data_IF_224198301847
#
_entry.id   IF_224198301847
#
_cell.length_a   1.000
_cell.length_b   1.000
_cell.length_c   1.000
_cell.angle_alpha   90.00
_cell.angle_beta   90.00
_cell.angle_gamma   90.00
#
_symmetry.space_group_name_H-M   'P 1'
#
loop_
_entity.id
_entity.type
_entity.pdbx_description
1 polymer ?
#
# COMPACT_ATOMS: atom_id res chain seq x y z
N UNK A 1 -33.20 -4.35 16.57
CA UNK A 1 -31.70 -5.43 15.67
C UNK A 1 -31.41 -6.04 16.86
N UNK A 2 -31.56 -7.36 16.97
CA UNK A 2 -30.94 -8.29 18.20
C UNK A 2 -29.55 -7.93 18.32
N UNK A 3 -29.28 -8.04 19.40
CA UNK A 3 -27.58 -7.52 20.50
C UNK A 3 -27.12 -9.20 20.46
N UNK A 4 -25.89 -9.60 19.03
CA UNK A 4 -25.25 -10.82 19.34
C UNK A 4 -24.03 -11.08 20.18
N UNK A 5 -24.53 -11.32 21.30
CA UNK A 5 -24.19 -12.27 22.80
C UNK A 5 -22.70 -13.05 21.85
N UNK A 6 -21.37 -12.27 22.35
CA UNK A 6 -20.03 -13.14 21.99
C UNK A 6 -20.19 -14.59 22.37
N UNK A 7 -19.57 -15.15 21.26
CA UNK A 7 -19.91 -16.74 21.64
C UNK A 7 -18.43 -17.10 22.69
N UNK A 8 -18.82 -17.72 23.25
CA UNK A 8 -17.93 -18.37 24.58
C UNK A 8 -17.41 -19.59 23.67
N UNK A 9 -16.11 -19.37 23.50
CA UNK A 9 -14.94 -20.82 22.72
C UNK A 9 -15.21 -21.56 24.26
N UNK A 10 -15.31 -22.58 24.11
CA UNK A 10 -15.11 -23.98 24.63
C UNK A 10 -13.87 -24.12 25.40
N UNK A 11 -13.60 -23.70 26.88
CA UNK A 11 -11.89 -23.90 27.01
C UNK A 11 -11.68 -25.43 26.81
N UNK A 12 -10.34 -25.53 26.47
CA UNK A 12 -9.53 -26.78 26.66
C UNK A 12 -9.98 -28.09 27.71
N UNK A 13 -10.20 -28.94 27.68
CA UNK A 13 -11.27 -29.70 28.35
C UNK A 13 -9.86 -30.51 29.76
N UNK A 14 -8.39 -30.30 29.56
CA UNK A 14 -7.46 -30.60 30.06
C UNK A 14 -6.59 -29.58 31.03
N UNK A 15 -7.12 -29.29 32.11
CA UNK A 15 -6.34 -28.17 32.54
C UNK A 15 -4.53 -28.61 32.18
N UNK A 16 -3.78 -27.39 31.93
CA UNK A 16 -2.06 -27.69 31.77
C UNK A 16 -1.64 -28.34 33.24
N UNK A 17 -0.71 -29.30 32.84
CA UNK A 17 -0.23 -29.94 34.33
C UNK A 17 1.10 -29.62 34.33
N UNK A 18 1.68 -28.91 35.83
CA UNK A 18 2.40 -28.29 35.59
C UNK A 18 3.73 -29.31 36.10
N UNK A 19 4.52 -30.12 35.89
CA UNK A 19 4.94 -31.53 37.05
C UNK A 19 5.99 -31.55 37.72
N UNK A 20 6.88 -29.98 37.53
CA UNK A 20 7.62 -30.07 38.48
C UNK A 20 7.62 -28.90 39.61
N UNK A 21 6.93 -28.20 39.75
CA UNK A 21 6.50 -27.27 40.94
C UNK A 21 6.60 -27.57 42.03
N UNK A 22 7.45 -27.03 43.22
CA UNK A 22 7.51 -27.11 44.45
C UNK A 22 6.47 -26.25 45.30
N UNK A 23 6.18 -26.74 46.58
CA UNK A 23 5.37 -26.09 47.45
C UNK A 23 6.30 -24.71 47.80
N UNK A 24 5.45 -22.97 47.37
CA UNK A 24 6.79 -21.97 47.90
C UNK A 24 6.91 -21.38 46.52
N UNK A 25 6.78 -22.48 45.16
CA UNK A 25 7.26 -21.54 43.83
C UNK A 25 6.14 -21.00 43.70
N UNK A 26 6.74 -19.58 42.48
CA UNK A 26 5.82 -18.28 42.18
C UNK A 26 5.76 -18.87 40.48
N UNK A 27 4.09 -18.93 40.76
CA UNK A 27 3.53 -19.11 39.24
C UNK A 27 3.21 -17.94 38.66
N UNK A 28 3.88 -17.75 37.67
CA UNK A 28 3.81 -16.84 36.74
C UNK A 28 2.22 -17.08 35.64
N UNK A 29 1.71 -16.33 35.70
CA UNK A 29 -0.21 -16.48 34.61
C UNK A 29 -0.16 -15.00 33.35
N UNK A 30 0.05 -15.65 32.41
CA UNK A 30 -0.12 -14.71 31.51
C UNK A 30 -0.90 -14.85 30.32
N UNK A 31 -2.00 -14.49 29.96
CA UNK A 31 -2.74 -14.61 28.24
C UNK A 31 -2.91 -13.30 27.95
N UNK A 32 -2.82 -13.33 27.02
CA UNK A 32 -2.81 -11.44 25.78
C UNK A 32 -4.09 -11.27 26.35
N UNK A 33 -4.55 -10.19 26.75
CA UNK A 33 -5.46 -9.28 27.40
C UNK A 33 -5.86 -9.15 28.46
N UNK A 34 -4.96 -9.64 29.30
CA UNK A 34 -5.24 -10.10 30.95
C UNK A 34 -4.05 -9.39 31.22
N UNK A 35 -4.28 -9.22 32.63
CA UNK A 35 -2.87 -8.87 33.44
C UNK A 35 -2.15 -10.07 33.84
N UNK A 36 -0.83 -10.09 33.81
CA UNK A 36 -0.14 -10.71 34.48
C UNK A 36 -0.56 -10.99 35.62
N UNK A 37 -0.80 -12.10 36.31
CA UNK A 37 -0.80 -12.74 37.88
C UNK A 37 0.63 -13.55 38.34
N UNK A 38 0.95 -13.13 39.26
CA UNK A 38 2.10 -13.59 40.05
C UNK A 38 1.38 -14.28 41.35
N UNK A 39 1.19 -15.62 41.80
CA UNK A 39 0.92 -16.68 43.07
C UNK A 39 1.87 -17.67 43.27
N UNK A 40 2.20 -17.41 44.62
CA UNK A 40 2.79 -18.44 45.68
C UNK A 40 1.91 -19.55 45.70
N UNK A 41 2.35 -20.79 44.97
CA UNK A 41 1.84 -22.03 44.90
C UNK A 41 2.11 -22.64 46.40
N UNK A 42 0.77 -23.22 46.90
CA UNK A 42 0.60 -23.99 48.18
C UNK A 42 0.07 -25.00 47.92
N UNK A 43 0.81 -26.54 47.06
CA UNK A 43 0.69 -27.39 47.15
C UNK A 43 -1.04 -27.68 46.43
N UNK A 44 -2.09 -26.87 46.32
CA UNK A 44 -3.52 -27.12 46.46
C UNK A 44 -3.77 -26.40 44.90
N UNK A 45 -4.86 -27.41 43.98
CA UNK A 45 -5.03 -26.44 42.84
C UNK A 45 -5.69 -25.23 42.78
N UNK A 46 -5.06 -24.54 41.93
CA UNK A 46 -5.60 -23.25 41.85
C UNK A 46 -6.49 -22.64 40.83
N UNK A 47 -7.71 -22.34 41.66
CA UNK A 47 -8.83 -21.71 40.73
C UNK A 47 -8.60 -20.13 40.32
N UNK A 48 -7.57 -19.80 38.85
CA UNK A 48 -7.94 -18.24 39.00
C UNK A 48 -8.36 -17.63 38.05
N UNK A 49 -8.95 -16.55 38.31
CA UNK A 49 -9.36 -15.68 37.56
C UNK A 49 -8.82 -14.33 36.72
N UNK A 50 -8.00 -14.66 35.72
CA UNK A 50 -7.64 -13.58 35.11
C UNK A 50 -8.36 -12.23 35.23
N UNK A 51 -8.10 -11.51 35.27
CA UNK A 51 -8.80 -9.71 35.64
C UNK A 51 -7.88 -9.26 34.07
N UNK A 52 -9.12 -8.94 32.89
CA UNK A 52 -8.70 -7.87 32.00
C UNK A 52 -7.88 -7.09 32.10
N UNK A 53 -6.69 -7.38 31.22
CA UNK A 53 -5.98 -6.05 31.42
C UNK A 53 -6.61 -4.41 30.14
N UNK A 54 -7.35 -4.14 31.01
CA UNK A 54 -8.23 -3.18 30.34
C UNK A 54 -7.29 -1.99 30.41
N UNK A 55 -5.82 -1.99 29.89
CA UNK A 55 -5.18 -1.23 29.34
C UNK A 55 -5.68 -0.94 28.10
N UNK A 56 -6.77 -0.61 27.35
CA UNK A 56 -6.94 0.34 26.32
C UNK A 56 -5.63 0.86 26.23
N UNK A 57 -4.76 0.19 25.61
CA UNK A 57 -3.86 1.33 24.68
C UNK A 57 -4.45 2.68 24.80
N UNK A 58 -4.06 3.68 25.26
CA UNK A 58 -4.87 4.89 24.96
C UNK A 58 -4.70 5.12 23.81
N UNK A 59 -5.09 4.79 22.78
CA UNK A 59 -4.94 5.12 21.06
C UNK A 59 -5.15 6.53 20.57
N UNK A 60 -3.95 7.28 21.40
CA UNK A 60 -3.57 9.05 21.15
C UNK A 60 -3.52 9.46 19.58
N UNK A 61 -4.33 9.93 19.27
CA UNK A 61 -4.40 10.26 17.69
C UNK A 61 -3.49 12.09 17.61
N UNK A 62 -2.72 12.30 17.13
CA UNK A 62 -2.21 13.73 16.69
C UNK A 62 -3.40 14.45 15.76
N UNK A 63 -3.78 15.24 16.65
CA UNK A 63 -5.15 16.17 16.13
C UNK A 63 -4.73 17.94 16.10
N UNK A 64 -4.29 18.37 14.90
CA UNK A 64 -3.64 19.75 14.81
C UNK A 64 -2.24 19.88 15.65
N UNK A 65 -2.37 20.79 16.43
CA UNK A 65 -1.51 21.02 17.34
C UNK A 65 -0.94 20.54 18.43
N UNK A 66 -2.03 19.41 19.13
CA UNK A 66 -1.65 18.71 19.98
C UNK A 66 -2.13 16.69 20.18
N UNK A 67 -2.08 15.87 20.98
CA UNK A 67 -2.20 15.08 20.62
C UNK A 67 -3.42 14.84 21.43
N UNK A 68 -4.22 14.11 21.65
CA UNK A 68 -5.98 13.64 22.23
C UNK A 68 -6.17 11.92 22.38
N UNK A 69 -6.64 11.73 22.44
CA UNK A 69 -7.58 10.44 22.91
C UNK A 69 -8.25 10.04 21.71
N UNK A 70 -7.96 9.16 21.31
CA UNK A 70 -9.23 8.39 20.11
C UNK A 70 -10.41 8.80 21.12
N UNK A 71 -10.92 8.30 22.18
CA UNK A 71 -12.03 8.27 22.67
C UNK A 71 -12.55 9.54 23.06
N UNK A 72 -11.90 10.50 22.88
CA UNK A 72 -12.28 12.03 23.24
C UNK A 72 -12.23 12.87 21.69
N UNK A 73 -12.32 12.25 20.73
CA UNK A 73 -12.72 12.64 19.52
C UNK A 73 -14.08 12.82 18.94
N UNK A 74 -14.59 13.57 18.98
CA UNK A 74 -16.22 13.69 18.70
C UNK A 74 -16.43 14.06 17.12
N UNK A 75 -14.88 13.62 16.09
CA UNK A 75 -14.94 13.61 15.26
C UNK A 75 -14.84 12.31 14.41
N UNK A 76 -14.77 12.35 12.97
CA UNK A 76 -14.90 10.64 12.04
C UNK A 76 -13.56 10.88 11.48
N UNK A 77 -12.41 10.54 12.78
CA UNK A 77 -10.94 10.33 12.53
C UNK A 77 -10.22 8.57 11.91
N UNK A 78 -10.22 8.35 11.42
CA UNK A 78 -9.44 7.07 10.91
C UNK A 78 -7.86 7.23 11.09
N UNK A 79 -7.30 6.37 11.69
CA UNK A 79 -5.73 5.97 11.96
C UNK A 79 -4.99 4.79 11.84
N UNK A 80 -4.19 4.86 10.73
CA UNK A 80 -3.11 3.52 10.92
C UNK A 80 -2.08 3.33 11.23
N UNK A 81 -1.14 2.51 11.86
CA UNK A 81 0.13 2.78 11.94
C UNK A 81 0.89 2.39 10.41
N UNK A 82 1.53 2.78 10.17
CA UNK A 82 2.15 2.49 8.83
C UNK A 82 2.79 1.14 8.83
N UNK A 83 3.91 0.95 10.08
CA UNK A 83 4.21 -0.79 9.78
C UNK A 83 2.74 -1.83 9.90
N UNK A 84 1.77 -1.22 10.30
CA UNK A 84 0.25 -2.51 10.09
C UNK A 84 0.06 -2.18 8.96
N UNK A 85 -0.05 -1.23 7.77
CA UNK A 85 -0.76 -0.80 6.57
C UNK A 85 0.28 -1.37 5.34
N UNK A 86 2.09 -1.47 5.94
CA UNK A 86 2.90 -2.04 5.52
C UNK A 86 3.57 -3.83 5.19
N UNK A 87 3.25 -4.00 6.30
CA UNK A 87 3.60 -5.58 6.49
C UNK A 87 4.22 -5.80 5.60
N UNK A 88 4.32 -7.65 4.94
CA UNK A 88 5.57 -7.61 3.58
C UNK A 88 5.57 -6.92 2.58
N UNK A 89 4.54 -6.23 2.24
CA UNK A 89 4.61 -5.05 1.12
C UNK A 89 5.37 -4.66 0.61
N UNK A 90 6.63 -4.68 -0.66
CA UNK A 90 7.43 -4.02 -0.71
C UNK A 90 6.79 -2.59 -1.75
N UNK A 91 6.52 -1.53 -0.94
CA UNK A 91 6.08 -0.63 -1.12
C UNK A 91 6.98 0.85 -1.49
N UNK A 92 7.09 1.41 -2.77
CA UNK A 92 7.73 2.60 -2.61
C UNK A 92 7.34 3.88 -2.40
N UNK A 93 5.70 4.02 -2.71
CA UNK A 93 4.92 5.17 -2.37
C UNK A 93 3.95 4.91 -0.80
N UNK A 94 4.30 5.94 0.29
CA UNK A 94 3.45 6.42 0.75
C UNK A 94 2.48 6.52 0.21
N UNK A 95 1.78 7.26 -0.22
CA UNK A 95 0.17 7.02 -1.04
C UNK A 95 -0.03 5.91 -1.48
N UNK A 96 0.48 5.17 -1.74
CA UNK A 96 0.34 3.78 -2.32
C UNK A 96 0.25 2.82 -1.62
N UNK A 97 0.88 2.94 -0.32
CA UNK A 97 0.52 2.10 0.81
C UNK A 97 -0.59 2.45 1.16
N UNK A 98 -1.29 3.53 1.25
CA UNK A 98 -2.57 3.60 2.10
C UNK A 98 -4.03 3.47 0.87
N UNK A 99 -3.82 2.79 -0.39
CA UNK A 99 -4.78 2.18 -0.60
C UNK A 99 -5.53 1.19 -0.29
N UNK A 100 -7.11 1.63 0.58
CA UNK A 100 -7.60 0.23 1.00
C UNK A 100 -7.11 0.11 2.62
N UNK A 101 -6.40 1.16 2.97
CA UNK A 101 -5.67 0.78 4.06
C UNK A 101 -7.29 1.49 5.41
N UNK A 102 -7.57 2.39 4.75
CA UNK A 102 -8.51 3.58 5.49
C UNK A 102 -9.99 3.40 4.86
N UNK A 103 -11.14 3.43 5.76
CA UNK A 103 -12.54 3.64 5.14
C UNK A 103 -12.43 4.91 4.69
N UNK A 104 -12.89 5.51 3.11
CA UNK A 104 -13.15 6.33 2.82
C UNK A 104 -11.90 7.55 2.46
N UNK A 105 -11.08 6.78 2.40
CA UNK A 105 -9.72 7.53 1.98
C UNK A 105 -9.77 6.74 0.66
N UNK A 106 -9.89 7.19 -0.38
CA UNK A 106 -10.04 6.78 -2.23
C UNK A 106 -8.12 7.13 -2.46
N UNK A 107 -7.25 6.55 -3.06
CA UNK A 107 -6.38 7.00 -3.52
C UNK A 107 -6.68 5.89 -5.12
N UNK A 108 -6.13 7.35 -6.19
CA UNK A 108 -6.98 6.65 -7.61
C UNK A 108 -4.99 7.14 -8.15
N UNK A 109 -5.12 7.09 -9.63
CA UNK A 109 -3.95 7.03 -10.06
C UNK A 109 -3.24 6.28 -10.76
N UNK A 110 -2.20 6.19 -11.78
CA UNK A 110 -1.45 5.46 -12.70
C UNK A 110 -0.89 4.34 -11.89
N UNK A 111 -0.90 3.02 -12.40
CA UNK A 111 -0.20 2.38 -11.90
C UNK A 111 1.42 1.82 -12.18
N UNK A 112 1.61 3.27 -13.06
CA UNK A 112 3.38 2.95 -13.90
C UNK A 112 4.16 3.24 -12.63
N UNK A 113 5.37 3.23 -12.92
CA UNK A 113 6.47 3.44 -11.49
C UNK A 113 6.44 4.80 -11.40
N UNK A 114 6.86 5.36 -10.12
CA UNK A 114 7.05 6.53 -10.34
C UNK A 114 5.87 7.63 -10.21
N UNK A 115 4.56 7.39 -10.79
CA UNK A 115 3.44 8.33 -10.99
C UNK A 115 2.92 8.30 -9.94
N UNK A 116 2.38 9.89 -8.81
CA UNK A 116 1.99 10.26 -8.38
C UNK A 116 0.34 10.08 -8.42
N UNK A 117 0.63 9.18 -7.21
CA UNK A 117 -1.41 9.22 -6.82
C UNK A 117 -1.93 10.06 -5.98
N UNK A 118 -3.11 10.72 -6.31
CA UNK A 118 -3.84 11.45 -5.64
C UNK A 118 -5.33 10.84 -4.64
N UNK A 119 -5.26 11.96 -3.82
CA UNK A 119 -6.43 10.99 -2.65
C UNK A 119 -7.43 12.19 -3.03
N UNK A 120 -8.21 11.43 -2.47
CA UNK A 120 -9.78 11.85 -2.25
C UNK A 120 -10.18 11.54 -1.04
N UNK A 121 -11.23 11.97 -0.50
CA UNK A 121 -11.96 12.06 0.89
C UNK A 121 -13.56 12.02 0.57
N UNK A 122 -13.79 10.69 0.69
CA UNK A 122 -15.57 10.97 1.05
C UNK A 122 -16.17 11.37 -0.61
N UNK A 123 -14.92 11.70 -2.19
CA UNK A 123 -15.74 11.59 -3.17
C UNK A 123 -15.09 13.60 -3.61
N UNK A 124 -15.66 13.68 -4.96
CA UNK A 124 -15.24 14.91 -5.09
C UNK A 124 -16.67 15.96 -4.79
N UNK A 125 -15.62 17.04 -3.63
CA UNK A 125 -16.64 18.39 -3.10
C UNK A 125 -17.04 19.06 -4.10
N UNK A 126 -16.07 19.12 -5.25
CA UNK A 126 -16.09 20.41 -6.34
C UNK A 126 -15.55 19.76 -7.08
N UNK A 127 -16.60 20.72 -8.53
CA UNK A 127 -16.15 20.21 -9.84
C UNK A 127 -14.90 20.89 -10.43
N UNK A 128 -13.71 21.78 -9.54
CA UNK A 128 -12.71 22.54 -9.60
C UNK A 128 -11.27 21.36 -8.94
N UNK A 129 -11.78 20.36 -8.20
CA UNK A 129 -11.45 19.63 -6.93
C UNK A 129 -11.52 19.33 -5.84
N UNK A 130 -10.50 19.17 -4.72
CA UNK A 130 -10.70 19.05 -3.66
C UNK A 130 -9.80 18.21 -2.80
N UNK A 131 -8.59 18.30 -3.33
CA UNK A 131 -7.47 17.71 -2.51
C UNK A 131 -7.39 17.69 -1.56
N UNK A 132 -7.13 16.60 -0.43
CA UNK A 132 -7.10 16.89 0.79
C UNK A 132 -5.99 17.69 1.58
N UNK A 133 -5.84 18.27 2.73
CA UNK A 133 -4.60 18.85 2.61
C UNK A 133 -3.99 17.72 3.67
N UNK A 134 -2.56 17.78 2.83
CA UNK A 134 -1.77 16.85 3.53
C UNK A 134 -0.63 17.52 4.48
N UNK A 135 -0.59 17.55 5.83
CA UNK A 135 0.31 17.74 6.90
C UNK A 135 1.30 16.78 7.19
N UNK A 136 2.41 16.93 7.03
CA UNK A 136 3.80 16.21 8.07
C UNK A 136 4.82 16.70 8.90
N UNK A 137 4.13 16.23 9.95
CA UNK A 137 4.50 16.87 11.14
C UNK A 137 3.99 18.46 11.78
N UNK A 138 2.92 18.34 11.24
CA UNK A 138 2.05 19.68 11.22
C UNK A 138 2.94 20.63 10.00
N UNK A 139 3.49 20.40 9.22
CA UNK A 139 3.91 21.30 8.00
C UNK A 139 3.59 21.07 6.59
N UNK A 140 3.17 21.76 6.03
CA UNK A 140 2.30 21.28 4.54
C UNK A 140 3.13 20.56 3.63
N UNK A 141 3.29 19.76 3.11
CA UNK A 141 3.84 18.71 2.43
C UNK A 141 3.57 17.49 1.55
N UNK A 142 3.89 17.07 0.59
CA UNK A 142 3.28 15.97 -0.36
C UNK A 142 4.50 14.04 0.27
N UNK A 143 3.19 13.86 0.08
CA UNK A 143 3.58 12.33 1.33
C UNK A 143 4.02 11.51 0.10
N UNK A 144 4.11 11.58 -0.96
CA UNK A 144 5.07 10.82 -1.83
C UNK A 144 6.00 11.06 -2.06
N UNK A 145 6.91 12.33 -1.41
CA UNK A 145 7.81 12.43 -1.22
C UNK A 145 8.85 11.96 -0.05
N UNK A 146 8.28 11.22 1.14
CA UNK A 146 8.15 10.72 2.03
C UNK A 146 9.06 8.66 1.95
N UNK A 147 9.85 8.41 2.53
CA UNK A 147 10.13 7.20 2.58
C UNK A 147 8.47 6.51 3.91
N UNK A 148 7.96 5.36 2.82
CA UNK A 148 7.18 4.50 3.65
C UNK A 148 7.76 4.54 5.20
N UNK A 149 8.82 3.94 5.56
CA UNK A 149 9.47 3.26 6.62
C UNK A 149 9.55 4.20 7.52
N UNK A 150 10.15 5.52 7.07
CA UNK A 150 9.68 6.81 7.86
C UNK A 150 8.82 7.29 8.44
N UNK A 151 7.62 6.76 8.27
CA UNK A 151 6.03 6.71 8.75
C UNK A 151 5.58 6.83 10.18
N UNK A 152 5.41 7.06 11.37
CA UNK A 152 4.94 5.96 12.26
C UNK A 152 3.52 6.07 12.03
N UNK A 153 2.64 7.04 11.71
CA UNK A 153 1.17 6.96 11.25
C UNK A 153 0.57 7.78 10.72
N UNK A 154 -0.55 7.44 10.20
CA UNK A 154 -1.60 8.40 9.14
C UNK A 154 -2.98 8.53 9.74
N UNK A 155 -3.57 9.93 10.12
CA UNK A 155 -4.48 9.79 10.51
C UNK A 155 -5.40 10.84 9.30
N UNK A 156 -6.89 10.61 9.30
CA UNK A 156 -7.21 11.22 8.26
C UNK A 156 -8.52 11.63 8.77
N UNK A 157 -8.58 12.91 9.16
CA UNK A 157 -9.49 13.78 9.07
C UNK A 157 -10.77 14.14 8.24
N UNK A 158 -12.43 13.71 8.45
CA UNK A 158 -12.65 13.45 7.59
C UNK A 158 -14.00 14.47 7.68
N UNK A 159 -14.00 15.03 8.73
CA UNK A 159 -15.29 15.80 9.49
C UNK A 159 -14.85 17.27 9.30
N UNK A 160 -15.91 18.09 8.57
CA UNK A 160 -15.70 19.43 8.84
C UNK A 160 -15.30 20.44 10.21
N UNK A 161 -15.81 19.64 11.35
CA UNK A 161 -15.43 19.95 12.60
C UNK A 161 -14.09 19.76 13.06
N UNK A 162 -13.51 18.08 12.69
CA UNK A 162 -12.08 18.00 13.11
C UNK A 162 -11.03 19.13 11.97
N UNK A 163 -11.47 19.07 10.70
CA UNK A 163 -10.82 19.90 10.08
C UNK A 163 -10.47 21.53 9.96
N UNK A 164 -11.39 22.15 11.21
CA UNK A 164 -11.73 23.46 11.11
C UNK A 164 -10.80 24.68 11.56
N UNK A 165 -10.22 23.86 12.20
CA UNK A 165 -8.79 24.62 13.00
C UNK A 165 -7.69 24.58 11.95
N UNK A 166 -7.80 24.21 10.31
CA UNK A 166 -6.71 24.00 9.44
C UNK A 166 -7.27 25.31 8.15
N UNK A 167 -9.12 26.02 8.31
CA UNK A 167 -9.61 26.83 7.59
C UNK A 167 -9.71 26.34 6.67
N UNK A 168 -10.03 27.07 5.79
CA UNK A 168 -11.37 26.73 4.11
C UNK A 168 -9.86 25.54 3.15
N UNK A 169 -8.36 25.89 3.76
CA UNK A 169 -7.80 25.14 2.88
C UNK A 169 -8.32 23.17 3.10
N UNK A 170 -8.94 23.01 4.28
CA UNK A 170 -8.61 21.58 4.90
C UNK A 170 -10.66 20.91 4.10
N UNK A 171 -11.40 21.98 3.62
CA UNK A 171 -12.43 21.84 2.63
C UNK A 171 -12.90 20.48 2.42
N UNK A 172 -11.46 19.89 1.86
CA UNK A 172 -11.29 18.38 1.48
C UNK A 172 -10.84 17.33 1.74
N UNK A 173 -10.74 17.70 3.61
CA UNK A 173 -10.35 16.96 4.73
C UNK A 173 -8.88 17.02 4.73
N UNK A 174 -8.60 16.20 6.16
CA UNK A 174 -7.17 16.49 6.06
C UNK A 174 -6.29 15.38 6.56
N UNK A 175 -5.38 14.93 6.37
CA UNK A 175 -4.26 13.97 6.20
C UNK A 175 -2.99 14.31 7.23
N UNK A 176 -3.06 14.03 8.09
CA UNK A 176 -1.93 13.98 9.04
C UNK A 176 -1.11 12.92 9.35
N UNK A 177 0.13 13.25 9.30
CA UNK A 177 1.59 12.28 8.68
C UNK A 177 2.03 12.40 9.85
N UNK A 178 2.47 11.71 10.65
CA UNK A 178 3.50 11.55 11.86
C UNK A 178 4.85 10.63 11.30
N UNK A 179 5.88 11.10 11.63
CA UNK A 179 7.11 10.57 11.31
C UNK A 179 7.81 9.98 12.68
N UNK A 180 8.23 8.85 12.74
CA UNK A 180 9.08 7.64 13.57
C UNK A 180 9.94 8.97 14.67
N UNK A 181 9.95 8.93 15.53
CA UNK A 181 10.68 10.12 16.41
C UNK A 181 11.40 8.66 17.44
N UNK A 182 12.52 8.58 17.84
CA UNK A 182 12.81 8.16 18.72
C UNK A 182 12.15 8.76 20.60
N UNK A 183 12.00 7.91 21.65
CA UNK A 183 11.87 8.27 23.25
C UNK A 183 13.48 8.76 23.48
N UNK A 184 12.88 9.22 24.58
CA UNK A 184 14.04 9.14 25.91
C UNK A 184 14.60 8.05 26.03
N UNK A 185 16.13 8.25 25.94
CA UNK A 185 16.95 7.25 26.81
C UNK A 185 16.83 6.00 25.61
N UNK A 186 16.60 6.17 24.41
CA UNK A 186 16.69 5.14 23.24
C UNK A 186 18.03 4.81 23.25
N UNK A 187 18.61 3.41 23.58
CA UNK A 187 19.89 2.95 23.00
C UNK A 187 19.99 2.93 21.25
N UNK A 188 21.37 3.24 21.26
CA UNK A 188 21.50 3.51 19.94
C UNK A 188 20.82 2.00 18.71
N UNK A 189 20.56 2.54 17.90
CA UNK A 189 19.42 1.30 16.72
C UNK A 189 20.21 1.34 15.56
N UNK A 190 20.25 0.34 14.77
CA UNK A 190 20.29 -0.02 13.75
C UNK A 190 19.62 -0.95 13.02
N UNK A 191 18.92 -0.32 12.22
CA UNK A 191 18.07 -1.08 11.42
C UNK A 191 18.28 -1.14 9.94
N UNK A 192 17.95 -2.44 9.18
CA UNK A 192 17.81 -2.32 7.82
C UNK A 192 17.02 -3.33 7.05
N UNK A 193 16.27 -2.49 6.34
CA UNK A 193 15.33 -3.81 5.59
C UNK A 193 15.36 -3.41 4.07
N UNK A 194 15.21 -4.74 3.41
CA UNK A 194 15.54 -5.12 2.18
C UNK A 194 14.51 -5.76 1.85
N UNK A 195 13.24 -5.07 0.69
CA UNK A 195 12.09 -5.84 0.22
C UNK A 195 12.25 -5.74 -1.21
N UNK A 196 12.02 -7.07 -2.05
CA UNK A 196 12.31 -7.44 -3.21
C UNK A 196 10.92 -8.29 -3.76
N UNK A 197 10.22 -7.14 -4.83
CA UNK A 197 9.03 -7.87 -5.36
C UNK A 197 8.94 -7.92 -7.03
N UNK A 198 8.43 -9.00 -7.24
CA UNK A 198 7.70 -9.22 -8.76
C UNK A 198 6.39 -8.86 -9.29
N UNK A 199 6.78 -8.33 -10.13
CA UNK A 199 5.06 -7.73 -10.95
C UNK A 199 4.95 -8.22 -11.86
N UNK A 200 3.81 -8.74 -12.11
CA UNK A 200 3.03 -9.99 -13.09
C UNK A 200 1.64 -9.27 -13.60
N UNK A 201 1.65 -8.66 -14.98
CA UNK A 201 0.34 -8.23 -15.27
C UNK A 201 -0.82 -9.36 -15.21
N UNK A 202 -1.91 -9.80 -14.64
CA UNK A 202 -2.48 -10.52 -14.44
C UNK A 202 -4.39 -9.85 -14.95
N UNK A 203 -4.71 -10.49 -15.79
CA UNK A 203 -6.07 -10.46 -16.05
C UNK A 203 -6.16 -9.43 -17.67
N UNK A 204 -5.31 -9.87 -18.03
CA UNK A 204 -5.83 -9.30 -19.67
C UNK A 204 -6.57 -10.26 -20.14
N UNK A 205 -7.29 -9.02 -21.15
CA UNK A 205 -8.09 -8.86 -21.83
C UNK A 205 -7.49 -10.73 -22.66
N UNK A 206 -8.67 -11.58 -22.79
CA UNK A 206 -8.39 -12.27 -23.95
C UNK A 206 -9.11 -11.88 -25.48
N UNK A 207 -7.75 -12.10 -26.55
CA UNK A 207 -7.67 -11.52 -27.20
C UNK A 207 -8.67 -12.53 -28.87
N UNK A 208 -9.89 -11.84 -29.18
CA UNK A 208 -10.33 -12.45 -30.17
C UNK A 208 -9.81 -13.18 -30.89
N UNK A 209 -9.67 -14.23 -31.79
CA UNK A 209 -9.13 -14.62 -32.88
C UNK A 209 -9.16 -13.92 -34.07
N UNK A 210 -8.86 -14.08 -35.16
CA UNK A 210 -8.62 -13.54 -36.11
C UNK A 210 -10.07 -13.95 -37.16
N UNK A 211 -10.64 -15.15 -36.85
CA UNK A 211 -11.62 -15.23 -37.61
C UNK A 211 -13.26 -14.56 -36.79
N UNK A 212 -13.07 -14.51 -35.61
CA UNK A 212 -14.09 -13.78 -34.44
C UNK A 212 -13.87 -12.22 -34.87
N UNK A 213 -12.65 -11.65 -35.12
CA UNK A 213 -12.28 -10.18 -35.46
C UNK A 213 -13.33 -10.61 -36.91
N UNK A 214 -13.30 -11.05 -38.01
CA UNK A 214 -13.36 -10.97 -39.43
C UNK A 214 -14.83 -11.19 -39.10
N UNK A 215 -15.45 -11.69 -38.48
CA UNK A 215 -16.98 -12.14 -38.06
C UNK A 215 -17.87 -11.16 -37.83
N UNK A 216 -17.22 -10.47 -36.48
CA UNK A 216 -17.26 -8.99 -36.19
C UNK A 216 -17.51 -7.83 -37.33
N UNK A 217 -16.43 -7.90 -37.83
CA UNK A 217 -16.02 -6.94 -38.78
C UNK A 217 -17.54 -7.08 -40.30
N UNK A 218 -17.88 -8.44 -40.58
CA UNK A 218 -18.79 -8.47 -41.36
C UNK A 218 -20.39 -8.43 -41.08
N UNK A 219 -20.39 -8.78 -39.58
CA UNK A 219 -21.79 -8.40 -38.70
C UNK A 219 -21.98 -6.94 -38.58
N UNK A 220 -20.98 -6.02 -38.38
CA UNK A 220 -20.93 -4.79 -37.73
C UNK A 220 -21.19 -4.06 -39.56
N UNK A 221 -21.36 -4.56 -40.94
CA UNK A 221 -21.15 -4.00 -42.15
C UNK A 221 -19.96 -3.51 -42.61
N UNK A 222 -18.88 -3.35 -42.30
CA UNK A 222 -17.61 -3.32 -42.97
C UNK A 222 -17.28 -4.44 -44.06
N UNK A 223 -16.80 -4.17 -45.12
CA UNK A 223 -16.33 -4.80 -46.30
C UNK A 223 -14.65 -4.71 -46.18
N UNK A 224 -14.14 -3.83 -46.08
CA UNK A 224 -12.77 -3.43 -46.07
C UNK A 224 -12.19 -3.88 -44.60
N UNK A 225 -10.77 -4.36 -44.51
CA UNK A 225 -9.83 -4.02 -43.64
C UNK A 225 -8.94 -2.76 -43.77
N UNK A 226 -9.58 -2.16 -42.72
CA UNK A 226 -8.92 -1.05 -41.87
C UNK A 226 -7.38 -0.67 -42.06
N UNK A 227 -6.41 -1.22 -42.14
CA UNK A 227 -5.27 -1.46 -42.32
C UNK A 227 -4.18 -1.75 -43.11
N UNK A 228 -5.42 -2.67 -44.30
CA UNK A 228 -4.59 -2.87 -45.46
C UNK A 228 -4.64 -2.19 -46.54
N UNK A 229 -5.02 -1.09 -46.62
CA UNK A 229 -5.33 -0.46 -47.91
C UNK A 229 -6.54 -0.97 -48.77
N UNK A 230 -6.89 -2.09 -49.94
CA UNK A 230 -7.50 -2.44 -50.64
C UNK A 230 -8.01 -3.60 -50.21
N UNK A 231 -7.72 -3.99 -49.02
CA UNK A 231 -7.88 -5.40 -48.85
C UNK A 231 -9.59 -5.28 -48.20
N UNK A 232 -10.20 -6.54 -49.11
CA UNK A 232 -11.60 -7.15 -48.60
C UNK A 232 -11.62 -7.73 -47.21
N UNK A 233 -12.53 -7.63 -46.57
CA UNK A 233 -12.65 -8.97 -45.45
C UNK A 233 -12.88 -10.05 -45.50
N UNK A 234 -13.94 -10.35 -47.13
CA UNK A 234 -14.11 -11.86 -47.22
C UNK A 234 -13.18 -12.34 -47.59
N UNK A 235 -11.87 -11.79 -48.78
CA UNK A 235 -10.94 -11.77 -49.37
C UNK A 235 -10.08 -12.83 -48.01
N UNK A 236 -9.86 -12.03 -47.11
CA UNK A 236 -9.14 -12.02 -45.38
C UNK A 236 -9.69 -13.57 -45.33
N UNK A 237 -10.81 -13.59 -44.87
CA UNK A 237 -11.83 -14.87 -44.70
C UNK A 237 -11.19 -16.40 -45.26
N UNK A 238 -11.29 -15.93 -46.44
CA UNK A 238 -10.45 -16.98 -47.52
C UNK A 238 -9.55 -17.31 -47.52
N UNK A 239 -8.32 -16.06 -47.67
CA UNK A 239 -7.05 -16.49 -46.95
C UNK A 239 -6.60 -16.93 -45.61
N UNK A 240 -7.32 -16.53 -44.74
CA UNK A 240 -7.18 -17.46 -43.41
C UNK A 240 -7.70 -19.00 -43.50
N UNK A 241 -8.64 -18.94 -43.78
CA UNK A 241 -8.83 -20.69 -44.07
C UNK A 241 -7.94 -21.55 -44.66
N UNK A 242 -7.43 -20.56 -45.76
CA UNK A 242 -6.35 -21.42 -46.64
C UNK A 242 -5.08 -21.54 -46.08
N UNK A 243 -4.11 -20.70 -45.26
CA UNK A 243 -3.39 -20.49 -44.16
C UNK A 243 -3.66 -21.59 -43.06
N UNK A 244 -4.99 -21.68 -43.05
CA UNK A 244 -5.04 -22.72 -41.70
C UNK A 244 -5.33 -24.15 -41.84
N UNK A 245 -5.23 -24.27 -43.32
CA UNK A 245 -5.33 -25.63 -43.98
C UNK A 245 -3.67 -25.80 -44.62
N UNK A 246 -3.07 -25.18 -44.20
CA UNK A 246 -1.82 -26.02 -44.67
C UNK A 246 -1.56 -25.41 -46.35
N UNK A 247 -2.36 -24.94 -46.71
CA UNK A 247 -2.82 -24.99 -48.77
C UNK A 247 -2.28 -23.51 -49.36
N UNK A 248 -2.12 -22.11 -48.80
CA UNK A 248 -1.63 -21.42 -48.86
C UNK A 248 -0.16 -20.87 -49.00
N UNK A 249 0.12 -20.40 -50.29
CA UNK A 249 1.76 -20.79 -50.73
C UNK A 249 2.40 -19.02 -50.49
N UNK A 250 3.22 -18.73 -49.92
CA UNK A 250 3.93 -17.29 -50.34
C UNK A 250 3.86 -16.62 -49.14
N UNK A 251 3.09 -16.94 -48.16
CA UNK A 251 2.92 -16.66 -46.32
C UNK A 251 4.20 -16.40 -46.07
N UNK A 252 4.76 -14.81 -45.37
CA UNK A 252 6.02 -14.60 -45.02
C UNK A 252 5.99 -15.53 -43.00
N UNK A 253 7.40 -15.43 -42.95
CA UNK A 253 7.11 -16.49 -41.31
C UNK A 253 6.68 -15.74 -40.37
N UNK A 254 6.48 -14.60 -40.28
CA UNK A 254 5.52 -14.01 -39.44
C UNK A 254 3.72 -13.92 -39.40
N UNK A 255 3.57 -14.48 -40.48
CA UNK A 255 2.67 -14.59 -41.03
C UNK A 255 1.63 -13.33 -42.08
N UNK A 256 2.64 -12.41 -42.46
CA UNK A 256 2.08 -11.46 -43.47
C UNK A 256 2.05 -12.07 -45.06
N UNK A 257 0.89 -11.94 -45.81
CA UNK A 257 0.54 -12.11 -46.97
C UNK A 257 0.20 -10.99 -47.88
N UNK A 258 1.51 -10.97 -48.96
CA UNK A 258 0.76 -9.83 -50.00
C UNK A 258 -0.24 -10.53 -51.29
N UNK A 259 -1.15 -9.97 -51.34
CA UNK A 259 -2.25 -10.88 -52.01
C UNK A 259 -1.79 -10.26 -53.85
N UNK A 260 -2.31 -10.49 -55.11
CA UNK A 260 -1.89 -9.71 -56.12
C UNK A 260 -2.42 -8.36 -56.23
N UNK A 261 -3.94 -7.86 -55.59
CA UNK A 261 -4.19 -6.73 -55.92
C UNK A 261 -3.27 -5.91 -55.18
N UNK A 262 -2.33 -6.41 -54.23
CA UNK A 262 -1.27 -5.50 -54.18
C UNK A 262 -1.89 -5.12 -52.31
N UNK A 263 -2.62 -5.79 -52.07
CA UNK A 263 -3.39 -5.86 -49.90
C UNK A 263 -2.63 -6.53 -49.34
N UNK A 264 -1.92 -6.21 -48.18
CA UNK A 264 -1.39 -7.23 -47.29
C UNK A 264 -2.34 -7.58 -46.25
N UNK A 265 -2.18 -8.85 -46.17
CA UNK A 265 -3.20 -9.76 -44.99
C UNK A 265 -2.41 -10.07 -44.10
N UNK A 266 -2.95 -10.18 -43.13
CA UNK A 266 -2.43 -10.70 -41.78
C UNK A 266 -3.05 -11.69 -41.34
N UNK A 267 -2.63 -13.22 -41.22
CA UNK A 267 -3.34 -14.62 -41.52
C UNK A 267 -2.29 -15.54 -39.95
N UNK A 268 -1.57 -14.91 -39.41
CA UNK A 268 -0.99 -15.82 -38.19
C UNK A 268 -1.86 -14.37 -36.70
N UNK A 269 -2.01 -15.41 -35.89
CA UNK A 269 -2.46 -14.85 -34.33
C UNK A 269 -1.25 -14.64 -34.03
N UNK A 270 -1.17 -13.59 -32.97
CA UNK A 270 -0.20 -13.23 -31.97
C UNK A 270 -0.53 -13.11 -31.06
N UNK A 271 -0.22 -12.99 -30.18
CA UNK A 271 -0.18 -12.02 -28.46
C UNK A 271 0.61 -10.53 -28.24
N UNK A 272 -0.16 -9.51 -29.36
CA UNK A 272 0.67 -8.30 -28.96
C UNK A 272 0.75 -7.35 -27.54
N UNK A 273 -0.15 -8.11 -26.49
CA UNK A 273 -0.25 -7.71 -25.25
C UNK A 273 1.04 -8.35 -24.65
N UNK A 274 0.71 -9.62 -24.80
CA UNK A 274 2.03 -10.45 -23.96
C UNK A 274 3.20 -10.10 -24.47
N UNK A 275 3.74 -10.00 -25.96
CA UNK A 275 4.88 -9.20 -26.32
C UNK A 275 5.31 -8.06 -25.77
N UNK A 276 4.18 -7.14 -25.37
CA UNK A 276 4.58 -5.62 -24.82
C UNK A 276 4.67 -6.01 -23.18
N UNK A 277 4.63 -7.14 -22.76
CA UNK A 277 4.66 -6.83 -20.97
C UNK A 277 5.62 -8.13 -21.08
N UNK A 278 6.30 -7.65 -19.72
CA UNK A 278 7.45 -8.55 -19.09
C UNK A 278 7.35 -8.60 -17.92
N UNK A 279 7.87 -9.40 -17.04
CA UNK A 279 8.06 -8.85 -15.48
C UNK A 279 8.78 -7.97 -14.86
N UNK A 280 7.77 -6.89 -14.29
CA UNK A 280 8.74 -5.82 -14.00
C UNK A 280 8.84 -6.39 -11.81
N UNK A 281 10.12 -5.74 -11.90
CA UNK A 281 10.96 -5.94 -10.68
C UNK A 281 11.07 -4.62 -9.61
N UNK A 282 10.81 -4.79 -8.52
CA UNK A 282 10.50 -3.53 -7.42
C UNK A 282 11.43 -4.02 -6.73
N UNK A 283 12.55 -3.34 -6.49
CA UNK A 283 13.56 -3.28 -4.75
C UNK A 283 13.63 -1.63 -4.06
N UNK A 284 13.31 -2.30 -2.63
CA UNK A 284 13.55 -1.40 -1.67
C UNK A 284 14.31 -1.91 -0.68
N UNK A 285 15.57 -0.87 -0.46
CA UNK A 285 16.61 -1.03 0.55
C UNK A 285 16.39 0.49 0.86
N UNK A 286 16.21 0.17 2.55
CA UNK A 286 16.06 0.73 3.82
C UNK A 286 16.90 0.95 4.73
N UNK A 287 17.67 2.01 5.17
CA UNK A 287 18.75 1.66 6.23
C UNK A 287 18.33 2.86 6.99
N UNK A 288 17.87 2.84 8.48
CA UNK A 288 17.87 3.81 9.37
C UNK A 288 18.69 3.64 10.73
N UNK A 289 19.15 4.75 11.33
CA UNK A 289 19.71 4.69 12.93
C UNK A 289 18.86 5.93 13.48
N UNK A 290 19.07 5.69 15.21
CA UNK A 290 17.85 5.83 15.66
C UNK A 290 18.75 6.07 17.62
N UNK A 291 18.67 7.29 17.91
CA UNK A 291 18.96 6.78 19.21
C UNK A 291 19.13 8.33 20.21
N UNK A 292 19.17 8.37 21.32
CA UNK A 292 18.93 9.63 22.32
C UNK A 292 19.13 9.09 23.69
N UNK A 293 19.89 10.51 24.35
CA UNK A 293 19.62 10.81 25.68
C UNK A 293 18.05 11.51 26.19
N UNK A 294 18.32 11.41 27.72
CA UNK A 294 17.05 12.48 28.15
C UNK A 294 17.13 13.47 27.67
N UNK A 295 18.46 14.06 26.49
CA UNK A 295 18.45 15.58 26.36
C UNK A 295 18.57 15.52 24.84
N UNK A 296 19.06 14.50 24.08
CA UNK A 296 19.15 14.75 22.87
C UNK A 296 18.79 13.08 21.86
N UNK A 297 17.87 13.46 21.20
CA UNK A 297 17.51 12.21 20.30
C UNK A 297 17.48 12.83 18.76
N UNK A 298 18.16 11.43 17.98
CA UNK A 298 18.57 11.40 16.84
C UNK A 298 17.69 10.35 16.03
N UNK A 299 17.41 10.38 14.84
CA UNK A 299 16.95 9.30 13.82
C UNK A 299 16.98 10.01 12.59
N UNK A 300 18.37 9.29 11.74
CA UNK A 300 18.67 9.28 10.48
C UNK A 300 17.91 8.13 9.55
N UNK A 301 17.62 8.25 8.53
CA UNK A 301 17.43 7.41 7.14
C UNK A 301 17.53 7.54 6.17
N UNK A 302 17.85 6.42 5.13
CA UNK A 302 18.29 6.56 3.67
C UNK A 302 17.51 5.65 3.15
N UNK A 303 16.80 5.90 1.83
CA UNK A 303 16.07 5.02 1.60
C UNK A 303 16.92 5.00 0.11
N UNK A 304 17.04 3.69 -0.87
CA UNK A 304 17.07 3.80 -1.87
C UNK A 304 15.98 2.60 -2.66
N UNK A 305 15.25 2.92 -3.80
CA UNK A 305 13.98 2.06 -4.48
C UNK A 305 14.44 2.28 -5.55
N UNK A 306 13.96 1.00 -6.00
CA UNK A 306 14.13 1.05 -7.83
C UNK A 306 13.10 0.24 -8.22
N UNK A 307 11.94 0.56 -9.04
CA UNK A 307 10.54 0.00 -10.07
C UNK A 307 10.82 -0.11 -11.33
N UNK A 308 11.11 -1.29 -11.95
CA UNK A 308 11.15 -1.38 -13.27
C UNK A 308 9.24 -2.10 -13.65
N UNK A 309 8.56 -1.27 -14.51
CA UNK A 309 7.38 -1.90 -14.57
C UNK A 309 7.43 -2.98 -15.40
N UNK A 310 6.00 -3.56 -15.74
CA UNK A 310 5.49 -4.59 -16.45
C UNK A 310 6.14 -4.57 -18.32
N UNK A 311 6.33 -3.62 -18.24
CA UNK A 311 6.39 -3.11 -19.90
C UNK A 311 7.95 -3.60 -20.93
N UNK A 312 7.87 -4.49 -21.54
CA UNK A 312 9.24 -4.77 -22.31
C UNK A 312 9.80 -3.65 -22.29
N UNK A 313 9.17 -2.45 -22.82
CA UNK A 313 10.44 -1.62 -23.26
C UNK A 313 11.19 -0.99 -21.70
N UNK A 314 12.46 -0.46 -21.56
CA UNK A 314 13.10 -0.12 -20.66
C UNK A 314 12.67 1.20 -20.01
N UNK A 315 11.51 1.70 -20.19
CA UNK A 315 10.97 2.90 -20.46
C UNK A 315 10.50 3.35 -19.20
N UNK A 316 9.89 2.31 -18.53
CA UNK A 316 9.08 2.38 -17.66
C UNK A 316 9.56 2.20 -16.21
N UNK A 317 11.14 2.56 -15.91
CA UNK A 317 12.24 2.60 -14.79
C UNK A 317 11.97 4.02 -13.80
N UNK A 318 11.95 3.59 -12.10
CA UNK A 318 11.34 4.89 -11.40
C UNK A 318 12.43 4.18 -10.54
N UNK A 319 13.76 5.60 -10.37
CA UNK A 319 14.45 5.00 -9.19
C UNK A 319 14.39 6.17 -8.01
N UNK A 320 14.24 6.00 -6.82
CA UNK A 320 14.11 7.27 -6.19
C UNK A 320 15.28 6.77 -5.06
N UNK A 321 15.68 7.99 -4.45
CA UNK A 321 16.33 7.70 -3.31
C UNK A 321 15.98 8.81 -2.06
N UNK A 322 15.96 9.10 -0.95
CA UNK A 322 15.85 9.49 0.08
C UNK A 322 16.47 9.27 1.41
N UNK A 323 16.44 10.52 1.70
CA UNK A 323 17.32 10.88 2.86
C UNK A 323 16.80 11.82 3.94
N UNK A 324 16.55 11.00 5.14
CA UNK A 324 15.84 11.77 6.36
C UNK A 324 16.19 12.14 7.57
N UNK A 325 16.61 13.19 8.25
CA UNK A 325 16.79 13.48 9.60
C UNK A 325 16.33 14.23 10.48
N UNK A 326 16.26 14.08 11.50
CA UNK A 326 15.29 14.21 13.03
C UNK A 326 16.45 14.80 13.91
N UNK A 327 16.50 15.86 14.26
CA UNK A 327 17.02 15.82 15.67
C UNK A 327 16.37 16.47 16.46
N UNK A 328 16.52 16.20 18.04
CA UNK A 328 15.52 17.05 19.26
C UNK A 328 16.85 16.81 20.03
N UNK A 329 16.84 18.24 20.65
CA UNK A 329 17.85 18.83 22.00
C UNK A 329 17.53 19.95 22.74
N UNK A 330 16.87 19.39 23.89
CA UNK A 330 16.55 20.09 24.84
C UNK A 330 17.88 20.93 25.98
N UNK A 331 17.59 22.19 25.45
CA UNK A 331 19.12 23.00 25.30
C UNK A 331 18.59 23.74 26.83
N UNK A 332 17.70 23.86 27.43
CA UNK A 332 17.19 24.13 28.28
C UNK A 332 16.24 23.24 29.15
N UNK A 333 15.77 23.47 30.31
CA UNK A 333 14.58 22.87 30.87
C UNK A 333 13.19 23.35 30.41
N UNK A 334 13.47 24.05 29.78
CA UNK A 334 12.00 25.36 29.04
C UNK A 334 12.15 25.16 27.55
N UNK A 335 13.35 24.87 26.92
CA UNK A 335 13.31 25.23 25.29
C UNK A 335 13.93 23.78 24.81
N UNK A 336 13.14 23.73 24.06
CA UNK A 336 13.88 22.57 23.36
C UNK A 336 13.80 22.52 21.91
N UNK A 337 14.97 22.42 20.96
CA UNK A 337 15.13 22.67 19.41
C UNK A 337 14.65 21.59 18.62
N UNK A 338 13.89 21.73 18.44
CA UNK A 338 13.82 20.06 17.10
C UNK A 338 13.52 20.56 15.52
N UNK A 339 14.61 19.42 15.16
CA UNK A 339 15.42 19.87 13.05
C UNK A 339 14.85 18.71 12.91
N UNK A 340 14.03 19.46 11.64
CA UNK A 340 13.46 18.03 10.56
C UNK A 340 14.06 18.01 8.86
N UNK A 341 14.89 17.15 8.85
CA UNK A 341 15.03 17.44 7.32
C UNK A 341 14.52 16.42 6.36
N UNK A 342 13.96 16.41 5.11
CA UNK A 342 14.02 15.43 4.00
C UNK A 342 14.42 16.15 2.83
N UNK A 343 14.69 14.52 1.69
CA UNK A 343 15.52 15.21 0.74
C UNK A 343 15.46 13.89 0.05
#
# INVERSE_FOLDING_TARGET
MPTRKPSKEPLPQKPPSLPDVKNGDVIVISFVGYKTQEIKWNGKPLNITLKDDAQALDEVVVVGFGSQKKADLTGAVSQVKMDEVLGDRPVINATAALQGAMPGLMVSGASSPGQSKSFNIRGDISINGGAPLVLIDNVEGDLSALNPDDIESVSVLKDAASAAIYGARAAGGVILVTTKRPANDTRFQFNYSFNQGWEKSIGRPVQASLMDYIDAYEEAGYSKQYWAGNGQISTWRELLQQYKAGSLQGVHENGIYKHSDGAVYYLKEGDPQGNALDTGVLSNHNISVAGGTDRLRFRMSGNYSYENGPMYTDKDKYTRKALSAFISADITKWYTQEITMYY
#
